data_IF_939077401604
#
_entry.id   IF_939077401604
#
_cell.length_a   1.000
_cell.length_b   1.000
_cell.length_c   1.000
_cell.angle_alpha   90.00
_cell.angle_beta   90.00
_cell.angle_gamma   90.00
#
_symmetry.space_group_name_H-M   'P 1'
#
loop_
_entity.id
_entity.type
_entity.pdbx_description
1 polymer ?
#
# COMPACT_ATOMS: atom_id res chain seq x y z
N UNK A 1 -1.18 -17.11 10.12
CA UNK A 1 -2.17 -16.03 10.35
C UNK A 1 -3.06 -15.73 8.98
N UNK A 2 -3.90 -15.36 9.32
CA UNK A 2 -4.80 -15.56 8.33
C UNK A 2 -5.62 -13.54 8.02
N UNK A 3 -5.62 -13.29 7.27
CA UNK A 3 -6.47 -11.93 6.96
C UNK A 3 -7.92 -12.11 6.03
N UNK A 4 -8.93 -11.52 6.26
CA UNK A 4 -10.43 -11.52 5.98
C UNK A 4 -10.26 -10.13 5.41
N UNK A 5 -11.29 -9.56 4.70
CA UNK A 5 -11.92 -8.57 3.89
C UNK A 5 -12.25 -7.51 5.35
N UNK A 6 -11.39 -6.08 5.85
CA UNK A 6 -11.92 -5.65 6.71
C UNK A 6 -13.51 -5.19 6.50
N UNK A 7 -14.09 -4.84 7.47
CA UNK A 7 -15.83 -4.42 7.46
C UNK A 7 -15.45 -2.74 7.93
N UNK A 8 -14.94 -2.34 8.51
CA UNK A 8 -14.71 -1.13 9.08
C UNK A 8 -13.14 -0.69 9.22
N UNK A 9 -13.01 0.77 9.24
CA UNK A 9 -11.76 1.45 9.50
C UNK A 9 -11.27 1.66 10.99
N UNK A 10 -12.38 1.26 11.82
CA UNK A 10 -12.42 2.55 12.76
C UNK A 10 -12.46 0.94 14.20
N UNK A 11 -12.77 -0.28 13.55
CA UNK A 11 -12.80 -1.57 15.10
C UNK A 11 -12.06 -2.29 14.29
N UNK A 12 -11.82 -2.82 12.46
CA UNK A 12 -12.18 -3.95 11.96
C UNK A 12 -10.60 -3.63 11.18
N UNK A 13 -9.70 -2.44 11.67
CA UNK A 13 -8.50 -2.52 11.19
C UNK A 13 -7.41 -2.84 11.57
N UNK A 14 -6.42 -3.73 11.08
CA UNK A 14 -5.45 -4.15 11.71
C UNK A 14 -4.52 -3.34 11.86
N UNK A 15 -4.35 -2.60 10.64
CA UNK A 15 -3.34 -1.50 10.76
C UNK A 15 -3.35 -0.23 11.28
N UNK A 16 -4.73 -0.03 11.72
CA UNK A 16 -5.09 1.39 12.20
C UNK A 16 -5.38 1.59 13.60
N UNK A 17 -5.15 0.92 14.41
CA UNK A 17 -5.49 0.93 15.91
C UNK A 17 -3.81 0.99 16.54
N UNK A 18 -3.10 1.61 15.96
CA UNK A 18 -1.99 2.17 17.24
C UNK A 18 -2.27 3.19 16.51
N UNK A 19 -2.03 3.99 18.48
CA UNK A 19 -1.80 4.84 18.63
C UNK A 19 0.39 5.16 18.66
N UNK A 20 0.37 5.60 17.23
CA UNK A 20 1.99 6.15 16.88
C UNK A 20 2.80 7.11 17.77
N UNK A 21 1.69 7.59 18.50
CA UNK A 21 2.61 8.53 19.43
C UNK A 21 3.41 7.84 20.30
N UNK A 22 4.98 8.77 20.60
CA UNK A 22 5.70 8.21 20.96
C UNK A 22 6.46 7.13 20.56
N UNK A 23 5.93 6.64 19.45
CA UNK A 23 6.88 5.40 18.59
C UNK A 23 8.19 5.09 18.62
N UNK A 24 9.53 4.88 19.38
CA UNK A 24 10.19 4.90 18.56
C UNK A 24 11.17 3.45 18.67
N UNK A 25 12.31 3.12 17.93
CA UNK A 25 13.04 1.71 18.31
C UNK A 25 13.31 1.25 19.52
N UNK A 26 13.13 2.20 20.49
CA UNK A 26 13.55 1.70 22.43
C UNK A 26 12.04 0.79 22.43
N UNK A 27 10.87 1.78 22.25
CA UNK A 27 9.82 1.15 22.48
C UNK A 27 8.90 0.27 21.17
N UNK A 28 9.30 -0.11 20.62
CA UNK A 28 8.70 -1.14 19.14
C UNK A 28 8.06 -1.99 20.00
N UNK A 29 8.94 -3.01 20.97
CA UNK A 29 8.48 -3.90 21.94
C UNK A 29 7.10 -4.01 22.51
N UNK A 30 6.94 -2.51 22.72
CA UNK A 30 5.13 -2.48 23.77
C UNK A 30 4.12 -2.51 23.05
N UNK A 31 4.11 -2.14 21.82
CA UNK A 31 3.34 -1.97 21.10
C UNK A 31 2.37 -3.43 20.74
N UNK A 32 1.42 -3.32 21.86
CA UNK A 32 0.55 -4.46 21.37
C UNK A 32 -0.66 -4.39 20.45
N UNK A 33 -0.69 -4.96 19.50
CA UNK A 33 -1.72 -5.27 18.57
C UNK A 33 -3.25 -5.27 19.24
N UNK A 34 -4.32 -4.52 19.17
CA UNK A 34 -5.83 -5.06 19.46
C UNK A 34 -6.11 -6.44 19.47
N UNK A 35 -6.56 -7.18 20.82
CA UNK A 35 -7.12 -8.28 20.85
C UNK A 35 -8.20 -8.91 19.65
N UNK A 36 -9.04 -8.19 19.59
CA UNK A 36 -10.22 -7.83 18.86
C UNK A 36 -10.79 -7.70 17.57
N UNK A 37 -9.64 -7.74 16.52
CA UNK A 37 -9.94 -7.44 15.33
C UNK A 37 -10.73 -8.73 14.48
N UNK A 38 -11.44 -8.72 14.40
CA UNK A 38 -12.81 -9.40 13.67
C UNK A 38 -12.37 -10.36 12.49
N UNK A 39 -11.57 -9.19 11.52
CA UNK A 39 -10.57 -10.08 10.27
C UNK A 39 -9.35 -10.17 10.14
N UNK A 40 -8.95 -10.63 11.75
CA UNK A 40 -7.47 -11.43 11.79
C UNK A 40 -8.12 -12.27 12.63
N UNK A 41 -7.63 -13.07 11.80
CA UNK A 41 -6.98 -14.61 12.71
C UNK A 41 -5.49 -14.91 12.87
N UNK A 42 -5.29 -14.73 14.08
CA UNK A 42 -4.01 -14.74 14.60
C UNK A 42 -3.41 -16.25 15.08
N UNK A 43 -1.75 -16.43 14.20
CA UNK A 43 -1.31 -17.22 14.79
C UNK A 43 -1.90 -18.41 15.96
N UNK A 44 -1.95 -19.61 16.03
CA UNK A 44 -2.41 -20.13 16.87
C UNK A 44 -0.94 -20.55 17.88
N UNK A 45 -0.71 -20.43 19.18
CA UNK A 45 0.32 -20.47 19.92
C UNK A 45 0.77 -22.01 19.83
N UNK A 46 2.21 -22.44 19.25
CA UNK A 46 2.65 -23.73 19.35
C UNK A 46 2.81 -24.54 20.66
N UNK A 47 1.97 -24.97 20.66
CA UNK A 47 1.93 -26.40 22.51
C UNK A 47 3.36 -26.28 22.64
N UNK A 48 4.38 -26.39 23.90
CA UNK A 48 5.63 -26.59 24.36
C UNK A 48 5.76 -28.09 23.63
N UNK A 49 5.52 -28.93 23.64
CA UNK A 49 5.49 -30.21 23.23
C UNK A 49 5.19 -30.65 21.72
N UNK A 50 4.74 -29.59 21.13
CA UNK A 50 4.71 -29.69 19.38
C UNK A 50 5.37 -29.73 18.86
N UNK A 51 5.77 -31.17 17.70
CA UNK A 51 6.86 -31.45 17.13
C UNK A 51 6.72 -29.92 15.90
N UNK A 52 7.67 -29.13 15.90
CA UNK A 52 7.87 -28.00 14.93
C UNK A 52 8.05 -29.15 13.77
N UNK A 53 7.06 -28.53 12.33
CA UNK A 53 7.90 -29.43 11.37
C UNK A 53 9.10 -28.59 10.82
N UNK A 54 10.24 -29.70 10.71
CA UNK A 54 11.28 -29.64 9.91
C UNK A 54 11.18 -28.98 8.71
N UNK A 55 11.91 -28.01 8.29
CA UNK A 55 12.32 -27.44 7.03
C UNK A 55 12.79 -28.64 6.02
N UNK A 56 12.05 -28.40 4.81
CA UNK A 56 12.26 -29.70 3.76
C UNK A 56 13.78 -29.59 3.87
N UNK A 57 14.58 -30.83 3.88
CA UNK A 57 16.19 -31.28 3.60
C UNK A 57 16.42 -30.43 2.10
N UNK A 58 15.96 -30.33 1.28
CA UNK A 58 16.16 -29.67 -0.09
C UNK A 58 15.01 -28.50 -0.44
N UNK A 59 15.23 -27.45 -0.71
CA UNK A 59 14.14 -26.64 -1.31
C UNK A 59 14.68 -26.95 -2.77
N UNK A 60 13.18 -26.85 -3.34
CA UNK A 60 13.66 -27.50 -5.45
C UNK A 60 14.32 -26.12 -5.72
N UNK A 61 14.92 -26.58 -6.10
CA UNK A 61 16.51 -25.52 -6.97
C UNK A 61 15.12 -25.52 -7.97
N UNK A 62 14.57 -24.45 -8.02
CA UNK A 62 13.85 -23.42 -9.25
C UNK A 62 14.73 -22.76 -10.18
N UNK A 63 15.49 -23.36 -10.77
CA UNK A 63 16.52 -23.43 -11.84
C UNK A 63 15.64 -21.79 -12.68
N UNK A 64 16.40 -20.68 -12.27
CA UNK A 64 16.55 -19.08 -12.85
C UNK A 64 17.61 -19.49 -13.95
N UNK A 65 17.46 -20.44 -14.99
CA UNK A 65 18.25 -20.65 -16.51
C UNK A 65 18.57 -19.49 -17.05
N UNK A 66 19.70 -18.86 -16.63
CA UNK A 66 20.15 -17.81 -17.08
C UNK A 66 20.98 -18.28 -18.27
N UNK A 67 20.91 -18.90 -19.72
CA UNK A 67 21.37 -18.72 -20.57
C UNK A 67 20.40 -19.68 -21.93
N UNK A 68 20.42 -18.88 -23.24
CA UNK A 68 20.62 -19.78 -24.48
C UNK A 68 19.70 -19.31 -24.87
N UNK A 69 18.97 -18.80 -25.72
CA UNK A 69 18.19 -18.71 -26.73
C UNK A 69 17.80 -19.59 -27.46
N UNK A 70 16.88 -20.36 -27.39
CA UNK A 70 16.14 -21.12 -29.17
C UNK A 70 14.89 -21.06 -28.68
N UNK A 71 14.25 -20.05 -28.66
CA UNK A 71 12.87 -20.15 -29.05
C UNK A 71 12.81 -18.91 -30.61
N UNK A 72 11.42 -19.74 -31.20
CA UNK A 72 11.12 -19.31 -32.38
C UNK A 72 11.30 -17.90 -32.32
N UNK A 73 11.82 -16.95 -33.03
CA UNK A 73 11.82 -15.46 -33.44
C UNK A 73 10.59 -14.95 -33.74
N UNK A 74 9.99 -14.65 -32.60
CA UNK A 74 9.11 -13.49 -32.95
C UNK A 74 9.64 -12.22 -32.63
N UNK A 75 10.01 -11.30 -33.69
CA UNK A 75 10.09 -10.07 -33.44
C UNK A 75 9.38 -9.23 -33.19
N UNK A 76 9.40 -9.62 -31.36
CA UNK A 76 8.37 -8.27 -30.39
C UNK A 76 9.19 -7.34 -30.52
N UNK A 77 9.07 -6.14 -31.03
CA UNK A 77 9.37 -5.36 -31.02
C UNK A 77 9.20 -4.68 -29.83
N UNK A 78 10.25 -4.54 -28.92
CA UNK A 78 10.41 -3.94 -27.65
C UNK A 78 10.41 -2.57 -27.75
N UNK A 79 9.47 -2.12 -27.89
CA UNK A 79 9.16 -0.67 -27.75
C UNK A 79 8.84 -0.22 -26.45
N UNK A 80 10.80 -0.39 -25.67
CA UNK A 80 10.66 0.77 -24.68
C UNK A 80 9.81 1.90 -24.39
N UNK A 81 8.97 1.56 -23.37
CA UNK A 81 7.48 2.38 -22.98
C UNK A 81 8.01 3.66 -21.91
N UNK A 82 8.42 4.51 -23.32
CA UNK A 82 9.06 5.95 -22.59
C UNK A 82 7.51 6.25 -22.36
N UNK A 83 7.56 6.50 -20.97
CA UNK A 83 6.21 6.82 -20.47
C UNK A 83 6.44 9.24 -20.95
N UNK A 84 5.37 9.42 -21.80
CA UNK A 84 5.82 10.13 -22.59
C UNK A 84 5.04 11.53 -21.53
N UNK A 85 4.68 11.21 -20.17
CA UNK A 85 3.99 12.34 -19.08
C UNK A 85 4.99 12.80 -18.07
N UNK A 86 5.35 13.51 -18.02
CA UNK A 86 6.33 14.38 -16.85
C UNK A 86 5.47 13.29 -15.60
N UNK A 87 6.42 12.27 -15.16
CA UNK A 87 5.71 11.43 -13.60
C UNK A 87 6.34 12.00 -12.79
N UNK A 88 6.03 13.43 -12.69
CA UNK A 88 5.61 13.95 -11.37
C UNK A 88 4.42 14.33 -11.05
N UNK A 89 3.67 14.24 -9.32
CA UNK A 89 2.28 15.21 -9.15
C UNK A 89 2.79 16.35 -9.65
N UNK A 90 2.13 17.18 -10.76
CA UNK A 90 2.46 18.74 -11.16
C UNK A 90 1.09 19.04 -9.82
N UNK A 91 1.56 19.95 -8.52
CA UNK A 91 0.65 20.56 -7.41
C UNK A 91 -0.22 21.48 -8.42
N UNK A 92 -1.45 21.49 -8.10
CA UNK A 92 -2.22 22.37 -8.06
C UNK A 92 -1.56 23.57 -8.22
N UNK A 93 -2.03 24.58 -9.26
CA UNK A 93 -1.42 26.39 -8.71
C UNK A 93 -2.45 26.85 -8.13
N UNK A 94 -2.30 28.09 -7.52
CA UNK A 94 -3.45 28.56 -6.49
C UNK A 94 -4.30 29.24 -7.50
N UNK A 95 -4.06 29.48 -8.69
CA UNK A 95 -5.32 30.09 -9.68
C UNK A 95 -5.92 28.92 -10.33
N UNK A 96 -5.78 27.46 -10.21
CA UNK A 96 -6.30 26.68 -10.55
C UNK A 96 -7.36 26.42 -9.54
N UNK A 97 -7.35 26.62 -8.38
CA UNK A 97 -7.82 26.33 -7.01
C UNK A 97 -8.75 27.78 -6.47
N UNK A 98 -8.78 28.75 -6.95
CA UNK A 98 -9.38 30.11 -7.15
C UNK A 98 -11.01 29.58 -7.85
N UNK A 99 -10.62 28.94 -8.85
CA UNK A 99 -11.88 28.86 -9.41
C UNK A 99 -12.80 27.93 -9.09
N UNK A 100 -12.76 26.61 -8.74
CA UNK A 100 -13.54 25.73 -7.64
C UNK A 100 -13.69 26.46 -6.03
N UNK A 101 -13.29 27.66 -5.67
CA UNK A 101 -13.33 27.35 -4.45
C UNK A 101 -14.72 28.54 -4.60
N UNK A 102 -14.43 29.20 -5.37
CA UNK A 102 -15.72 30.15 -5.94
C UNK A 102 -17.19 29.63 -6.66
N UNK A 103 -16.91 28.36 -7.45
CA UNK A 103 -18.07 27.63 -8.06
C UNK A 103 -18.94 26.93 -7.13
N UNK A 104 -17.81 26.94 -5.88
CA UNK A 104 -18.38 26.45 -4.28
C UNK A 104 -18.62 27.32 -3.08
N UNK A 105 -18.59 28.26 -3.37
CA UNK A 105 -18.86 29.48 -2.72
C UNK A 105 -18.13 28.89 -0.61
N UNK A 106 -16.78 28.77 -1.01
CA UNK A 106 -16.13 27.84 0.12
C UNK A 106 -16.22 29.37 1.14
N UNK A 107 -16.12 28.71 2.38
CA UNK A 107 -15.13 29.26 3.13
C UNK A 107 -14.16 29.12 3.37
N UNK A 108 -13.18 30.32 3.69
CA UNK A 108 -11.32 30.01 3.57
C UNK A 108 -11.18 29.02 4.25
N UNK A 109 -11.69 28.56 5.52
CA UNK A 109 -11.06 27.24 6.22
C UNK A 109 -11.49 26.18 5.18
N UNK A 110 -12.73 25.97 4.66
CA UNK A 110 -12.78 24.62 3.52
C UNK A 110 -12.47 24.59 2.33
N UNK A 111 -11.27 26.21 2.40
CA UNK A 111 -10.55 26.38 0.96
C UNK A 111 -9.07 26.03 1.46
N UNK A 112 -8.72 26.03 2.36
CA UNK A 112 -7.44 25.49 2.93
C UNK A 112 -7.43 24.32 2.97
N UNK A 113 -8.11 23.92 3.54
CA UNK A 113 -8.92 22.08 3.77
C UNK A 113 -9.04 21.62 2.51
N UNK A 114 -9.58 21.79 1.61
CA UNK A 114 -9.43 21.36 -0.13
C UNK A 114 -7.91 21.72 -0.35
N UNK A 115 -6.98 22.69 -0.15
CA UNK A 115 -6.17 22.49 -0.97
C UNK A 115 -4.84 22.08 -0.56
N UNK A 116 -4.78 21.59 1.22
CA UNK A 116 -4.04 20.40 2.04
C UNK A 116 -4.36 18.96 1.25
N UNK A 117 -5.80 18.89 1.23
CA UNK A 117 -6.10 17.39 0.73
C UNK A 117 -5.54 17.34 -0.94
N UNK A 118 -5.62 18.56 -1.99
CA UNK A 118 -5.47 18.05 -3.00
C UNK A 118 -3.96 18.11 -3.36
N UNK A 119 -2.82 18.66 -2.41
CA UNK A 119 -1.48 18.36 -2.30
C UNK A 119 -1.51 17.01 -1.15
N UNK A 120 -1.60 16.71 -1.00
CA UNK A 120 -1.92 15.34 -0.09
C UNK A 120 -1.78 14.33 -1.44
N UNK A 121 -3.33 14.37 -2.10
CA UNK A 121 -3.58 13.07 -3.40
C UNK A 121 -2.79 13.48 -4.83
N UNK A 122 -1.95 14.42 -4.70
CA UNK A 122 -0.77 14.86 -5.50
C UNK A 122 0.19 14.30 -5.25
N UNK A 123 0.61 13.75 -4.28
CA UNK A 123 1.73 12.90 -3.95
C UNK A 123 1.56 11.33 -4.02
N UNK A 124 0.62 10.93 -4.06
CA UNK A 124 -0.05 9.85 -4.37
C UNK A 124 0.33 9.18 -5.59
N UNK A 125 0.94 8.44 -5.99
CA UNK A 125 0.49 7.65 -7.20
C UNK A 125 -0.42 7.32 -7.51
N UNK A 126 -1.36 8.13 -8.53
CA UNK A 126 -2.40 7.46 -8.88
C UNK A 126 -2.29 6.15 -9.36
N UNK A 127 -2.58 5.23 -8.66
CA UNK A 127 -3.09 3.38 -8.96
C UNK A 127 -4.35 3.35 -10.16
N UNK A 128 -4.06 3.47 -11.10
CA UNK A 128 -5.11 3.31 -12.15
C UNK A 128 -5.79 1.83 -11.99
N UNK A 129 -7.00 1.88 -11.45
CA UNK A 129 -8.19 0.79 -11.34
C UNK A 129 -8.62 0.75 -12.88
N UNK A 130 -7.29 0.04 -13.82
CA UNK A 130 -8.27 -0.35 -14.48
C UNK A 130 -9.17 -1.74 -14.62
N UNK A 131 -10.66 -0.62 -14.57
CA UNK A 131 -11.63 -2.35 -14.31
C UNK A 131 -12.05 -2.27 -15.83
N UNK A 132 -11.71 -3.91 -15.80
CA UNK A 132 -12.39 -4.79 -16.86
C UNK A 132 -13.75 -4.81 -16.52
#
# INVERSE_FOLDING_TARGET
>A
MAWRQSKNHSDDCYFCPFNISGYNLKNQKLTSYSDNIPSVIRPVTHKPNGLVPLPPAELPVISSESSGSDHPQVKGSDTEYKSSVADSPQPLSRVELNGPTKDLDLSKEAAELLDFILKEKAYWPRTSLVLE
#
